data_IF_128177141566
#
_entry.id   IF_128177141566
#
_cell.length_a   1.000
_cell.length_b   1.000
_cell.length_c   1.000
_cell.angle_alpha   90.00
_cell.angle_beta   90.00
_cell.angle_gamma   90.00
#
_symmetry.space_group_name_H-M   'P 1'
#
loop_
_entity.id
_entity.type
_entity.pdbx_description
1 polymer ?
#
# COMPACT_ATOMS: atom_id res chain seq x y z
N UNK A 1 -23.21 -7.35 -4.61
CA UNK A 1 -21.74 -7.07 -4.77
C UNK A 1 -21.97 -5.13 -4.46
N UNK A 2 -21.23 -4.61 -3.56
CA UNK A 2 -21.36 -3.25 -3.53
C UNK A 2 -20.03 -2.20 -4.92
N UNK A 3 -20.48 -1.39 -5.35
CA UNK A 3 -20.28 -0.61 -6.83
C UNK A 3 -18.89 -0.49 -5.68
N UNK A 4 -17.97 -0.43 -5.01
CA UNK A 4 -16.61 -0.23 -4.81
C UNK A 4 -15.91 -1.58 -4.98
N UNK A 5 -16.45 -2.55 -5.34
CA UNK A 5 -15.77 -3.79 -5.51
C UNK A 5 -15.51 -3.95 -6.45
N UNK A 6 -16.48 -3.53 -7.81
CA UNK A 6 -16.13 -2.95 -9.39
C UNK A 6 -15.17 -2.60 -10.11
N UNK A 7 -14.68 -1.82 -9.46
CA UNK A 7 -13.51 -1.39 -9.48
C UNK A 7 -12.41 -0.71 -8.64
N UNK A 8 -12.83 -2.11 -7.49
CA UNK A 8 -11.26 -2.18 -7.06
C UNK A 8 -10.07 -3.25 -7.65
N UNK A 9 -9.27 -2.83 -6.89
CA UNK A 9 -7.73 -3.46 -6.77
C UNK A 9 -7.29 -4.79 -5.90
N UNK A 10 -7.48 -5.86 -6.56
CA UNK A 10 -7.15 -7.04 -5.85
C UNK A 10 -6.09 -6.91 -5.09
N UNK A 11 -5.78 -8.02 -4.14
CA UNK A 11 -4.80 -7.74 -3.41
C UNK A 11 -4.62 -8.67 -2.55
N UNK A 12 -3.71 -9.46 -2.39
CA UNK A 12 -3.37 -10.78 -1.47
C UNK A 12 -1.90 -10.40 -0.38
N UNK A 13 -1.50 -11.10 0.70
CA UNK A 13 -0.65 -11.56 1.72
C UNK A 13 -0.26 -13.00 1.67
N UNK A 14 0.65 -13.24 1.27
CA UNK A 14 1.17 -14.50 1.79
C UNK A 14 2.09 -14.37 2.91
N UNK A 15 2.13 -15.26 4.25
CA UNK A 15 2.76 -15.35 5.50
C UNK A 15 3.75 -16.58 5.37
N UNK A 16 4.59 -16.80 5.29
CA UNK A 16 5.30 -18.25 5.66
C UNK A 16 5.19 -18.93 7.09
N UNK A 17 4.64 -18.62 7.92
CA UNK A 17 3.76 -18.80 9.28
C UNK A 17 3.03 -18.30 9.77
N UNK A 18 2.13 -19.01 10.81
CA UNK A 18 1.19 -17.94 11.71
C UNK A 18 1.31 -17.30 12.48
N UNK A 19 3.45 -17.27 13.41
CA UNK A 19 3.08 -16.66 14.06
C UNK A 19 3.38 -14.93 13.95
N UNK A 20 3.72 -14.74 12.38
CA UNK A 20 3.49 -13.67 11.71
C UNK A 20 2.66 -12.57 11.35
N UNK A 21 1.77 -13.33 11.61
CA UNK A 21 -0.11 -12.42 11.79
C UNK A 21 0.28 -12.04 12.95
N UNK A 22 -0.15 -10.99 13.14
CA UNK A 22 -0.40 -10.19 14.90
C UNK A 22 -2.61 -10.37 15.15
N UNK A 23 -2.61 -10.09 13.72
CA UNK A 23 -4.68 -9.77 14.25
C UNK A 23 -5.41 -9.83 12.90
N UNK A 24 -6.37 -10.77 13.08
CA UNK A 24 -7.41 -10.76 11.82
C UNK A 24 -8.15 -11.01 12.41
N UNK A 25 -9.19 -9.59 12.22
CA UNK A 25 -11.03 -9.08 12.75
C UNK A 25 -11.49 -8.68 11.83
N UNK A 26 -12.51 -9.56 11.74
CA UNK A 26 -13.66 -9.38 10.89
C UNK A 26 -14.92 -8.98 11.73
N UNK A 27 -15.17 -7.71 11.23
CA UNK A 27 -16.42 -7.29 12.26
C UNK A 27 -17.93 -7.36 11.53
N UNK A 28 -18.67 -7.79 12.20
CA UNK A 28 -20.17 -7.84 11.02
C UNK A 28 -21.38 -6.87 12.12
N UNK A 29 -20.49 -6.18 12.84
CA UNK A 29 -21.33 -4.48 12.68
C UNK A 29 -21.62 -3.66 12.06
N UNK A 30 -22.37 -2.63 11.99
CA UNK A 30 -22.46 -1.54 11.54
C UNK A 30 -21.95 -0.76 11.29
N UNK A 31 -20.17 -1.27 11.75
CA UNK A 31 -19.08 -0.55 11.22
C UNK A 31 -18.04 -1.60 10.33
N UNK A 32 -18.51 -1.85 9.39
CA UNK A 32 -18.03 -2.70 7.89
C UNK A 32 -16.63 -2.94 8.16
N UNK A 33 -15.82 -3.66 9.08
CA UNK A 33 -14.41 -3.47 8.66
C UNK A 33 -13.76 -4.60 8.90
N UNK A 34 -12.94 -4.79 7.87
CA UNK A 34 -11.74 -5.98 8.12
C UNK A 34 -10.23 -4.97 8.23
N UNK A 35 -9.83 -6.24 9.46
CA UNK A 35 -8.62 -5.44 9.85
C UNK A 35 -7.53 -6.95 9.86
N UNK A 36 -6.79 -7.02 8.77
CA UNK A 36 -5.44 -7.21 8.52
C UNK A 36 -4.02 -7.26 9.36
N UNK A 37 -3.41 -7.16 10.05
CA UNK A 37 -2.38 -7.07 10.53
C UNK A 37 -1.45 -8.31 10.93
N UNK A 38 -0.23 -8.04 10.14
CA UNK A 38 1.01 -8.76 10.36
C UNK A 38 2.72 -8.14 9.84
N UNK A 39 3.20 -9.25 9.57
CA UNK A 39 4.76 -8.76 9.35
C UNK A 39 5.55 -9.36 8.20
N UNK A 40 5.75 -8.61 7.37
CA UNK A 40 6.79 -9.45 5.83
C UNK A 40 7.96 -10.01 6.09
N UNK A 41 8.07 -9.19 7.15
CA UNK A 41 9.80 -9.20 7.88
C UNK A 41 10.97 -7.78 7.31
N UNK A 42 12.11 -8.21 6.75
CA UNK A 42 12.78 -7.21 6.44
C UNK A 42 12.57 -7.22 4.89
N UNK A 43 12.50 -6.06 3.80
CA UNK A 43 12.27 -6.53 2.34
C UNK A 43 13.28 -6.49 1.80
N UNK A 44 13.08 -7.69 0.85
CA UNK A 44 14.41 -8.53 0.43
C UNK A 44 13.97 -7.69 -1.52
N UNK A 45 12.84 -7.81 -1.58
CA UNK A 45 12.70 -7.16 -3.22
C UNK A 45 11.60 -6.39 -3.61
N UNK A 46 11.93 -5.81 -4.67
CA UNK A 46 10.24 -4.95 -4.86
C UNK A 46 10.13 -4.68 -6.35
N UNK A 47 9.35 -5.61 -6.70
CA UNK A 47 8.93 -5.82 -8.35
C UNK A 47 7.97 -5.45 -9.09
N UNK A 48 7.68 -5.32 -10.30
CA UNK A 48 5.77 -5.04 -10.88
C UNK A 48 6.46 -6.38 -11.90
N UNK A 49 5.26 -7.56 -11.75
CA UNK A 49 5.25 -7.96 -12.43
C UNK A 49 4.52 -8.08 -13.03
N UNK A 50 4.84 -8.57 -15.12
CA UNK A 50 4.29 -8.32 -15.77
C UNK A 50 3.85 -7.01 -15.74
N UNK A 51 4.27 -5.83 -15.56
CA UNK A 51 3.57 -4.50 -15.84
C UNK A 51 2.57 -4.60 -14.70
N UNK A 52 1.94 -4.99 -13.90
CA UNK A 52 0.27 -5.49 -13.90
C UNK A 52 -0.05 -5.13 -12.42
N UNK A 53 1.49 -6.08 -11.45
CA UNK A 53 1.17 -6.34 -9.77
C UNK A 53 2.05 -5.89 -9.57
N UNK A 54 2.39 -4.87 -8.54
CA UNK A 54 3.19 -4.54 -7.57
C UNK A 54 3.34 -5.67 -6.37
N UNK A 55 4.61 -6.32 -6.14
CA UNK A 55 5.04 -7.32 -5.69
C UNK A 55 6.55 -6.65 -4.85
N UNK A 56 5.77 -7.02 -3.47
CA UNK A 56 6.94 -6.67 -2.04
C UNK A 56 7.49 -7.79 -1.83
N UNK A 57 8.12 -8.35 -1.59
CA UNK A 57 8.98 -9.80 -0.85
C UNK A 57 9.43 -9.34 0.56
N UNK A 58 9.64 -9.83 1.41
CA UNK A 58 10.30 -9.80 2.83
C UNK A 58 10.51 -11.20 3.43
N UNK A 59 11.51 -10.95 4.28
CA UNK A 59 12.11 -12.47 4.80
C UNK A 59 10.55 -13.46 5.47
N UNK A 60 9.58 -13.02 5.59
CA UNK A 60 8.34 -13.76 6.32
C UNK A 60 7.32 -14.01 5.42
N UNK A 61 7.22 -12.69 4.26
CA UNK A 61 6.12 -13.44 3.19
C UNK A 61 5.83 -12.43 2.22
N UNK A 62 4.90 -12.24 1.43
CA UNK A 62 4.87 -11.18 0.44
C UNK A 62 3.64 -10.86 0.33
N UNK A 63 3.44 -9.29 -0.39
CA UNK A 63 2.53 -8.45 -0.92
C UNK A 63 2.21 -8.42 -2.02
N UNK A 64 1.41 -8.74 -2.81
CA UNK A 64 0.91 -8.34 -3.88
C UNK A 64 -0.43 -8.07 -4.00
N UNK A 65 -0.41 -6.26 -5.22
CA UNK A 65 -1.21 -5.84 -5.14
C UNK A 65 -1.71 -5.43 -6.68
N UNK A 66 -2.50 -5.32 -7.09
CA UNK A 66 -2.97 -5.33 -8.48
C UNK A 66 -2.50 -3.63 -9.04
N UNK A 67 -1.62 -3.33 -9.35
CA UNK A 67 -1.13 -1.96 -9.24
C UNK A 67 -0.20 -1.76 -10.92
N UNK A 68 -0.62 -1.31 -12.01
CA UNK A 68 0.18 -1.02 -13.02
C UNK A 68 1.23 -0.36 -12.63
N UNK A 69 2.26 -0.32 -13.41
CA UNK A 69 3.74 0.99 -13.28
C UNK A 69 2.96 1.71 -13.67
N UNK A 70 2.43 1.96 -15.40
CA UNK A 70 2.34 3.71 -15.34
C UNK A 70 1.56 4.28 -14.17
N UNK A 71 0.60 3.41 -13.58
CA UNK A 71 -0.27 4.27 -12.25
C UNK A 71 0.85 4.52 -11.36
N UNK A 72 1.31 3.58 -10.89
CA UNK A 72 2.63 3.61 -10.11
C UNK A 72 3.39 5.12 -9.94
N UNK A 73 3.70 4.87 -11.17
CA UNK A 73 4.78 6.14 -11.30
C UNK A 73 4.16 7.36 -11.38
N UNK A 74 2.90 7.77 -12.17
CA UNK A 74 2.00 8.73 -11.56
C UNK A 74 1.66 9.03 -10.04
N UNK A 75 1.50 8.29 -9.56
CA UNK A 75 1.44 8.52 -8.28
C UNK A 75 2.23 8.61 -7.67
N UNK A 76 3.47 8.36 -7.80
CA UNK A 76 4.69 8.94 -7.00
C UNK A 76 5.25 10.20 -7.53
N UNK A 77 4.69 10.46 -8.79
CA UNK A 77 5.25 11.98 -9.11
C UNK A 77 4.65 13.24 -8.82
N UNK A 78 2.90 13.05 -8.33
CA UNK A 78 1.98 13.57 -7.77
C UNK A 78 2.02 13.93 -6.41
N UNK A 79 3.52 13.11 -5.88
CA UNK A 79 3.78 13.22 -4.59
C UNK A 79 4.82 14.42 -4.30
N UNK A 80 5.91 14.43 -5.61
CA UNK A 80 7.10 14.98 -5.45
C UNK A 80 6.53 16.57 -5.80
N UNK A 81 5.46 17.24 -6.43
CA UNK A 81 4.91 18.66 -6.95
C UNK A 81 4.44 19.09 -5.75
N UNK A 82 3.95 18.40 -4.26
CA UNK A 82 3.33 19.09 -3.06
C UNK A 82 4.10 19.36 -2.12
N UNK A 83 5.26 18.59 -2.10
CA UNK A 83 6.55 18.83 -0.82
C UNK A 83 7.89 20.31 -1.36
N UNK A 84 7.37 21.21 -2.11
CA UNK A 84 7.99 22.15 -2.72
C UNK A 84 7.59 23.58 -2.85
N UNK A 85 6.42 23.68 -1.82
CA UNK A 85 5.58 24.96 -1.52
C UNK A 85 5.52 24.61 0.24
N UNK A 86 6.05 24.53 0.19
CA UNK A 86 6.19 25.33 2.13
C UNK A 86 7.73 26.19 2.65
N UNK A 87 8.29 27.20 2.21
CA UNK A 87 9.38 27.33 2.35
C UNK A 87 9.49 29.08 1.42
N UNK A 88 8.54 29.82 1.83
CA UNK A 88 8.85 31.24 2.03
C UNK A 88 8.17 31.66 2.77
N UNK A 89 9.86 31.72 4.21
CA UNK A 89 9.52 32.57 5.02
C UNK A 89 9.12 33.93 5.34
N UNK A 90 8.27 34.77 6.16
CA UNK A 90 8.58 36.53 5.73
C UNK A 90 9.53 37.38 5.69
N UNK A 91 10.03 37.56 4.65
CA UNK A 91 10.92 39.18 4.50
C UNK A 91 10.26 39.70 5.32
N UNK A 92 10.76 40.00 6.66
CA UNK A 92 10.91 41.23 7.74
C UNK A 92 11.49 42.13 6.72
N UNK A 93 10.65 43.40 6.22
CA UNK A 93 10.97 44.25 5.74
C UNK A 93 11.94 45.66 6.62
N UNK A 94 12.83 45.67 5.79
CA UNK A 94 14.16 47.36 6.78
C UNK A 94 13.20 48.46 6.62
#
# INVERSE_FOLDING_TARGET
MSKDAENGHGFSVELRRKNHVRSISISNSDREGVLLEGTIGEIEELDILDGAVLQIKGTHGTIMVDLCEDKLRALLEKKVTKRVTSDEGPKKGA
#
